data_IF_012825251459
#
_entry.id   IF_012825251459
#
_cell.length_a   1.000
_cell.length_b   1.000
_cell.length_c   1.000
_cell.angle_alpha   90.00
_cell.angle_beta   90.00
_cell.angle_gamma   90.00
#
_symmetry.space_group_name_H-M   'P 1'
#
loop_
_entity.id
_entity.type
_entity.pdbx_description
1 polymer ?
#
# COMPACT_ATOMS: atom_id res chain seq x y z
N UNK A 1 18.58 -8.06 -2.80
CA UNK A 1 18.36 -9.34 -1.82
C UNK A 1 17.71 -9.92 -1.93
N UNK A 2 17.48 -11.38 -1.23
CA UNK A 2 16.31 -11.66 -1.46
C UNK A 2 15.41 -11.33 -0.51
N UNK A 3 14.27 -10.70 -0.21
CA UNK A 3 12.71 -10.37 0.47
C UNK A 3 11.78 -11.36 0.77
N UNK A 4 11.89 -11.90 1.82
CA UNK A 4 10.61 -12.78 2.44
C UNK A 4 9.45 -12.27 2.65
N UNK A 5 8.12 -13.55 2.74
CA UNK A 5 7.30 -12.62 3.35
C UNK A 5 7.83 -11.65 4.52
N UNK A 6 6.68 -10.55 4.70
CA UNK A 6 6.98 -10.13 6.04
C UNK A 6 8.05 -8.69 6.05
N UNK A 7 8.52 -8.06 4.74
CA UNK A 7 9.58 -7.11 4.62
C UNK A 7 8.70 -6.41 3.69
N UNK A 8 9.26 -5.23 4.10
CA UNK A 8 8.64 -3.61 3.38
C UNK A 8 10.15 -2.95 2.48
N UNK A 9 10.59 -2.73 1.47
CA UNK A 9 11.50 -2.35 1.16
C UNK A 9 10.92 -0.53 0.31
N UNK A 10 11.24 -0.18 1.14
CA UNK A 10 11.27 1.43 0.68
C UNK A 10 12.07 1.77 -0.59
N UNK A 11 11.93 2.53 -1.72
CA UNK A 11 12.50 2.81 -2.79
C UNK A 11 11.97 4.04 -2.95
N UNK A 12 12.96 5.42 -2.76
CA UNK A 12 12.44 6.64 -2.55
C UNK A 12 13.75 7.38 -3.17
N UNK A 13 13.27 8.51 -4.28
CA UNK A 13 14.23 9.13 -4.95
C UNK A 13 13.69 11.04 -5.00
N UNK A 14 14.91 11.39 -4.45
CA UNK A 14 15.11 12.84 -4.17
C UNK A 14 13.80 13.51 -4.75
N UNK A 15 13.00 14.11 -4.12
CA UNK A 15 12.17 15.82 -4.14
C UNK A 15 12.18 16.68 -3.20
N UNK A 16 13.15 17.50 -3.02
CA UNK A 16 12.83 18.34 -2.72
C UNK A 16 11.53 18.66 -1.68
N UNK A 17 11.59 18.67 -0.33
CA UNK A 17 10.33 19.01 0.20
C UNK A 17 10.94 20.68 0.90
N UNK A 18 10.34 21.63 0.29
CA UNK A 18 10.33 22.68 1.31
C UNK A 18 10.03 23.01 2.57
N UNK A 19 10.25 22.71 3.68
CA UNK A 19 9.89 22.81 4.70
C UNK A 19 9.53 24.00 5.19
N UNK A 20 8.25 24.75 5.20
CA UNK A 20 8.17 26.18 5.66
C UNK A 20 8.46 26.24 6.64
N UNK A 21 9.10 27.05 7.03
CA UNK A 21 8.88 27.67 8.92
C UNK A 21 7.92 28.81 8.61
N UNK A 22 7.40 28.52 9.57
CA UNK A 22 5.84 29.26 10.16
C UNK A 22 6.83 30.00 11.22
N UNK A 23 7.39 31.20 10.82
CA UNK A 23 7.97 31.67 11.70
C UNK A 23 6.76 32.62 12.94
N UNK A 24 7.11 32.45 13.94
CA UNK A 24 5.97 33.10 15.52
C UNK A 24 6.44 34.82 15.32
N UNK A 25 5.12 35.61 15.10
CA UNK A 25 5.52 36.46 15.82
C UNK A 25 4.24 37.69 15.64
N UNK A 26 2.86 37.95 16.57
CA UNK A 26 2.16 38.96 16.61
C UNK A 26 1.85 39.22 17.82
N UNK A 27 2.13 39.90 18.70
CA UNK A 27 1.55 40.89 20.01
C UNK A 27 0.39 41.00 19.75
N UNK A 28 -0.83 40.91 20.36
CA UNK A 28 -2.14 42.04 21.02
C UNK A 28 -3.38 41.32 21.12
N UNK A 29 -3.85 41.86 22.06
CA UNK A 29 -5.10 41.35 23.08
C UNK A 29 -6.70 41.39 22.72
N UNK A 30 -7.21 40.09 22.80
CA UNK A 30 -8.45 40.82 22.83
C UNK A 30 -9.52 39.26 23.06
N UNK A 31 -10.04 39.40 24.44
CA UNK A 31 -10.89 38.21 24.69
C UNK A 31 -12.69 37.65 24.54
N UNK A 32 -12.89 36.61 24.00
CA UNK A 32 -13.98 36.13 23.70
C UNK A 32 -13.85 34.63 23.36
N UNK A 33 -14.49 33.67 24.28
CA UNK A 33 -14.92 32.74 24.26
C UNK A 33 -15.18 31.93 22.76
N UNK A 34 -14.20 30.50 22.48
CA UNK A 34 -14.42 29.60 22.11
C UNK A 34 -13.53 28.49 22.10
N UNK A 35 -13.36 28.22 23.50
CA UNK A 35 -12.87 26.98 24.22
C UNK A 35 -13.24 25.75 24.15
N UNK A 36 -13.58 25.21 23.33
CA UNK A 36 -13.93 22.95 23.21
C UNK A 36 -14.47 23.59 21.48
N UNK A 37 -13.61 22.22 21.25
CA UNK A 37 -13.72 21.53 19.83
C UNK A 37 -12.87 20.85 18.95
N UNK A 38 -11.50 21.33 19.40
CA UNK A 38 -10.66 20.67 18.50
C UNK A 38 -9.68 19.64 19.52
N UNK A 39 -10.19 19.02 20.65
CA UNK A 39 -9.83 17.50 21.10
C UNK A 39 -10.55 16.22 20.89
N UNK A 40 -9.95 15.52 19.62
CA UNK A 40 -10.53 13.93 20.22
C UNK A 40 -11.00 13.60 18.61
N UNK A 41 -10.32 13.31 17.63
CA UNK A 41 -10.43 12.66 16.36
C UNK A 41 -8.68 11.93 16.77
N UNK A 42 -8.37 11.57 17.93
CA UNK A 42 -7.23 10.58 17.94
C UNK A 42 -8.22 8.66 18.26
N UNK A 43 -8.69 8.18 16.78
CA UNK A 43 -9.24 7.13 16.77
C UNK A 43 -7.89 5.67 17.63
N UNK A 44 -8.07 5.33 18.89
CA UNK A 44 -7.99 4.20 18.95
C UNK A 44 -6.52 3.58 18.00
N UNK A 45 -6.51 3.73 17.04
CA UNK A 45 -5.52 2.80 15.90
C UNK A 45 -4.03 3.60 15.71
N UNK A 46 -3.56 2.18 15.77
CA UNK A 46 -2.60 1.58 15.55
C UNK A 46 -2.07 3.13 14.04
N UNK A 47 -1.08 3.85 14.21
CA UNK A 47 -0.16 4.18 13.17
C UNK A 47 -0.01 3.85 12.06
N UNK A 48 -0.69 3.58 11.31
CA UNK A 48 -0.38 2.92 9.53
C UNK A 48 1.10 3.34 8.72
N UNK A 49 1.44 4.35 9.53
CA UNK A 49 2.97 4.45 8.31
C UNK A 49 3.77 4.84 9.43
N UNK A 50 3.49 4.83 11.05
CA UNK A 50 4.37 4.29 12.05
C UNK A 50 4.69 2.42 11.98
N UNK A 51 3.89 1.60 11.32
CA UNK A 51 3.82 0.58 11.14
C UNK A 51 4.63 0.21 9.97
N UNK A 52 4.64 1.06 9.05
CA UNK A 52 5.49 0.73 7.79
C UNK A 52 6.62 0.71 7.75
N UNK A 53 6.86 1.38 8.37
CA UNK A 53 8.87 2.09 8.10
C UNK A 53 8.57 1.62 10.14
N UNK A 54 8.53 0.86 10.69
CA UNK A 54 9.10 0.43 11.87
C UNK A 54 10.58 -0.73 11.81
N UNK A 55 11.14 -0.75 12.79
CA UNK A 55 11.08 0.32 14.12
C UNK A 55 11.63 1.66 13.77
N UNK A 56 11.88 2.11 12.66
CA UNK A 56 12.46 3.39 12.48
C UNK A 56 11.32 4.53 12.88
N UNK A 57 11.25 5.57 13.70
CA UNK A 57 10.72 6.94 14.03
C UNK A 57 10.29 7.31 12.99
N UNK A 58 9.10 7.92 13.18
CA UNK A 58 8.43 9.20 11.87
C UNK A 58 9.13 10.08 11.66
N UNK A 59 10.01 11.09 12.49
CA UNK A 59 10.66 11.96 12.23
C UNK A 59 11.96 12.19 11.58
N UNK A 60 12.56 10.68 12.56
CA UNK A 60 14.07 10.44 11.80
C UNK A 60 13.91 10.12 10.29
N UNK A 61 12.71 9.11 9.70
CA UNK A 61 12.35 8.41 8.79
C UNK A 61 12.26 10.03 7.70
N UNK A 62 11.52 10.96 7.85
CA UNK A 62 11.82 11.94 7.31
C UNK A 62 12.85 12.54 6.67
N UNK A 63 13.65 13.04 8.18
CA UNK A 63 14.89 13.93 8.44
C UNK A 63 16.34 13.01 7.17
N UNK A 64 16.24 11.54 7.73
CA UNK A 64 17.59 11.24 7.24
C UNK A 64 17.74 9.74 6.28
N UNK A 65 16.10 9.28 6.18
CA UNK A 65 15.72 8.35 5.26
C UNK A 65 14.84 8.95 3.67
N UNK A 66 14.12 9.41 3.77
CA UNK A 66 13.16 10.02 2.99
C UNK A 66 13.99 10.43 1.92
N UNK A 67 13.54 9.98 0.46
CA UNK A 67 14.41 10.71 -0.31
C UNK A 67 15.82 10.83 -0.65
N UNK A 68 16.89 9.93 0.21
CA UNK A 68 18.00 10.03 0.47
C UNK A 68 18.66 8.92 -0.06
N UNK A 69 17.73 7.63 0.51
CA UNK A 69 18.23 6.10 0.32
C UNK A 69 17.03 5.12 0.29
N UNK A 70 17.48 4.53 -0.67
CA UNK A 70 16.89 2.79 -0.32
C UNK A 70 16.54 2.11 1.45
N UNK A 71 15.99 1.90 1.66
CA UNK A 71 15.59 1.58 3.05
C UNK A 71 14.82 0.06 3.22
N UNK A 72 15.21 -0.65 3.75
CA UNK A 72 14.88 -2.15 4.18
C UNK A 72 14.17 -2.11 5.16
N UNK A 73 12.64 -2.16 5.66
CA UNK A 73 12.17 -2.86 6.68
C UNK A 73 11.93 -4.25 6.77
N UNK A 74 12.44 -5.08 7.73
CA UNK A 74 11.57 -6.45 8.18
C UNK A 74 10.70 -6.03 9.08
N UNK A 75 9.86 -6.48 8.99
CA UNK A 75 8.65 -6.05 9.72
C UNK A 75 8.30 -7.37 10.87
N UNK A 76 8.82 -6.71 12.23
CA UNK A 76 8.26 -7.70 12.85
C UNK A 76 6.62 -7.93 13.34
N UNK A 77 6.16 -6.93 12.11
CA UNK A 77 4.14 -6.39 12.70
C UNK A 77 4.06 -6.07 11.45
N UNK A 78 4.46 -6.70 10.39
CA UNK A 78 3.21 -6.30 8.94
C UNK A 78 1.97 -6.96 9.58
N UNK A 79 1.07 -7.61 10.51
CA UNK A 79 -0.07 -7.92 11.31
C UNK A 79 -0.66 -6.15 11.72
N UNK A 80 -0.28 -5.27 12.03
CA UNK A 80 -0.64 -4.22 12.27
C UNK A 80 -0.72 -3.09 11.27
N UNK A 81 -0.21 -3.57 9.57
CA UNK A 81 -0.82 -2.44 8.77
C UNK A 81 -2.09 -2.38 8.23
N UNK A 82 -3.29 -3.63 8.96
CA UNK A 82 -4.90 -2.86 8.96
C UNK A 82 -5.49 -3.74 9.74
N UNK A 83 -5.16 -3.31 11.08
CA UNK A 83 -6.13 -4.28 11.38
C UNK A 83 -7.74 -3.36 11.81
N UNK A 84 -8.99 -4.38 11.68
CA UNK A 84 -9.82 -3.29 11.75
C UNK A 84 -10.41 -2.59 13.39
N UNK A 85 -10.32 -1.18 13.20
CA UNK A 85 -10.67 -0.78 14.10
C UNK A 85 -12.21 -1.02 14.11
N UNK A 86 -12.46 -1.75 14.78
CA UNK A 86 -13.67 -2.18 15.70
C UNK A 86 -13.77 -3.68 16.14
N UNK A 87 -13.18 -4.39 17.22
CA UNK A 87 -13.65 -5.44 17.79
C UNK A 87 -13.46 -5.39 19.27
N UNK A 88 -14.59 -4.79 19.78
CA UNK A 88 -14.62 -4.49 21.14
C UNK A 88 -14.90 -6.11 21.60
N UNK A 89 -13.49 -6.36 22.75
CA UNK A 89 -13.56 -7.33 23.32
C UNK A 89 -14.31 -7.66 24.17
N UNK A 90 -15.52 -7.96 24.07
CA UNK A 90 -16.48 -8.53 25.46
C UNK A 90 -16.29 -9.84 25.52
N UNK A 91 -15.29 -10.42 26.32
CA UNK A 91 -15.24 -10.95 26.93
C UNK A 91 -16.28 -11.96 27.32
N UNK A 92 -16.31 -13.37 27.18
CA UNK A 92 -17.15 -14.15 27.46
C UNK A 92 -18.22 -15.17 27.41
N UNK A 93 -18.61 -15.71 26.57
CA UNK A 93 -19.75 -16.58 26.81
C UNK A 93 -20.20 -17.53 25.70
N UNK A 94 -19.73 -18.74 25.94
CA UNK A 94 -19.74 -20.17 25.50
C UNK A 94 -21.17 -20.49 25.15
N UNK A 95 -22.16 -20.19 24.20
CA UNK A 95 -23.19 -21.32 23.77
C UNK A 95 -23.79 -20.95 22.13
N UNK A 96 -23.80 -22.69 21.64
CA UNK A 96 -24.27 -23.10 20.54
C UNK A 96 -24.78 -22.25 19.16
N UNK A 97 -23.93 -22.84 17.73
CA UNK A 97 -24.90 -22.68 16.67
C UNK A 97 -26.13 -21.94 16.43
N UNK A 98 -26.19 -20.76 15.89
CA UNK A 98 -26.73 -20.19 14.62
C UNK A 98 -26.49 -19.58 13.05
N UNK A 99 -26.42 -20.21 12.42
CA UNK A 99 -26.01 -19.49 11.05
C UNK A 99 -26.69 -18.27 10.85
N UNK A 100 -26.10 -17.30 10.88
CA UNK A 100 -26.72 -15.89 10.59
C UNK A 100 -26.20 -15.51 8.84
N UNK A 101 -27.17 -15.36 8.20
CA UNK A 101 -27.12 -14.81 6.80
C UNK A 101 -26.69 -13.54 6.63
N UNK A 102 -25.59 -12.84 6.45
CA UNK A 102 -25.29 -11.67 6.53
C UNK A 102 -24.29 -10.80 7.00
N UNK A 103 -23.49 -11.27 7.54
CA UNK A 103 -22.07 -10.58 8.49
C UNK A 103 -21.44 -10.86 7.16
N UNK A 104 -20.98 -9.84 6.15
CA UNK A 104 -20.04 -9.81 5.55
C UNK A 104 -18.53 -10.31 6.44
N UNK A 105 -17.83 -11.22 6.43
CA UNK A 105 -16.95 -11.11 7.15
C UNK A 105 -15.98 -10.39 7.05
N UNK A 106 -15.39 -9.71 7.95
CA UNK A 106 -14.55 -8.13 7.41
C UNK A 106 -13.31 -8.63 7.29
N UNK A 107 -13.02 -7.81 5.55
CA UNK A 107 -12.19 -8.43 5.01
C UNK A 107 -10.75 -8.64 5.92
N UNK A 108 -9.51 -9.49 5.36
CA UNK A 108 -8.30 -9.56 6.03
C UNK A 108 -7.78 -8.80 6.06
N UNK A 109 -6.82 -8.57 7.20
CA UNK A 109 -5.56 -7.69 7.25
C UNK A 109 -4.75 -7.74 5.79
N UNK A 110 -3.89 -6.79 5.48
CA UNK A 110 -3.11 -7.10 4.15
C UNK A 110 -1.90 -7.90 4.59
N UNK A 111 -1.72 -8.27 5.67
CA UNK A 111 -0.24 -9.72 6.10
C UNK A 111 -1.17 -11.34 6.01
N UNK A 112 -2.73 -10.92 6.04
CA UNK A 112 -2.93 -12.36 6.06
C UNK A 112 -3.78 -12.83 4.67
N UNK A 113 -3.48 -11.87 3.85
CA UNK A 113 -4.27 -12.30 2.72
C UNK A 113 -3.87 -13.21 2.44
N UNK A 114 -4.53 -14.20 1.44
CA UNK A 114 -4.19 -15.66 0.78
C UNK A 114 -3.87 -15.30 -0.96
N UNK A 115 -3.18 -16.09 -1.68
CA UNK A 115 -3.62 -16.23 -3.19
C UNK A 115 -4.95 -15.94 -3.74
N UNK A 116 -5.42 -16.93 -3.23
CA UNK A 116 -7.06 -16.77 -3.35
C UNK A 116 -7.35 -14.96 -3.33
N UNK A 117 -7.20 -14.30 -2.18
CA UNK A 117 -7.49 -12.61 -2.38
C UNK A 117 -6.66 -12.23 -3.58
N UNK A 118 -5.43 -12.38 -3.75
CA UNK A 118 -4.99 -11.80 -5.00
C UNK A 118 -5.71 -12.24 -6.20
N UNK A 119 -5.85 -13.69 -6.33
CA UNK A 119 -6.57 -13.67 -7.90
C UNK A 119 -8.01 -13.22 -7.39
N UNK A 120 -8.42 -12.69 -6.46
CA UNK A 120 -10.53 -11.78 -6.30
C UNK A 120 -9.84 -10.83 -7.08
N UNK A 121 -9.26 -9.97 -6.34
CA UNK A 121 -8.32 -8.54 -6.91
C UNK A 121 -8.32 -8.86 -8.30
N UNK A 122 -7.70 -9.55 -8.66
CA UNK A 122 -7.16 -9.70 -10.41
C UNK A 122 -8.24 -9.79 -11.23
N UNK A 123 -9.37 -10.52 -11.19
CA UNK A 123 -10.21 -10.47 -11.38
C UNK A 123 -11.62 -9.50 -11.49
N UNK A 124 -11.46 -8.52 -10.57
CA UNK A 124 -12.19 -8.43 -10.37
C UNK A 124 -11.71 -7.04 -10.77
N UNK A 125 -10.35 -6.55 -11.27
CA UNK A 125 -9.39 -5.85 -12.08
C UNK A 125 -9.86 -5.70 -13.32
N UNK A 126 -9.62 -7.35 -13.95
CA UNK A 126 -10.38 -7.70 -15.40
C UNK A 126 -11.82 -7.46 -15.42
N UNK A 127 -12.26 -7.19 -14.90
CA UNK A 127 -14.31 -6.46 -15.47
C UNK A 127 -15.12 -7.54 -15.06
N UNK A 128 -14.60 -8.71 -14.01
CA UNK A 128 -15.33 -9.72 -13.72
C UNK A 128 -16.62 -8.87 -12.47
N UNK A 129 -16.42 -7.60 -11.89
CA UNK A 129 -17.31 -6.81 -11.84
C UNK A 129 -18.25 -5.91 -11.94
N UNK A 130 -19.21 -6.55 -11.53
CA UNK A 130 -20.64 -5.52 -12.43
C UNK A 130 -20.33 -4.40 -12.43
N UNK A 131 -19.53 -3.82 -11.96
CA UNK A 131 -19.42 -2.01 -11.78
C UNK A 131 -18.18 -1.97 -12.42
N UNK A 132 -18.18 -1.40 -13.52
CA UNK A 132 -16.24 -1.03 -14.09
C UNK A 132 -15.55 -0.65 -13.03
N UNK A 133 -14.25 -1.00 -12.97
CA UNK A 133 -12.89 -0.08 -12.64
C UNK A 133 -13.01 1.76 -12.81
N UNK A 134 -12.84 2.10 -12.15
CA UNK A 134 -12.99 4.02 -12.32
C UNK A 134 -11.47 3.91 -13.51
N UNK A 135 -11.70 4.75 -14.07
CA UNK A 135 -10.84 5.30 -15.22
C UNK A 135 -8.80 5.00 -14.29
N UNK A 136 -8.07 4.59 -14.90
CA UNK A 136 -6.85 4.47 -13.83
C UNK A 136 -6.44 3.19 -13.36
N UNK A 137 -7.87 2.70 -13.11
CA UNK A 137 -7.50 1.03 -12.96
C UNK A 137 -7.79 0.25 -14.01
N UNK A 138 -6.57 -0.17 -14.15
CA UNK A 138 -5.74 -1.16 -15.25
C UNK A 138 -5.38 -2.14 -15.06
N UNK A 139 -6.00 -3.97 -15.31
CA UNK A 139 -5.38 -4.80 -15.31
C UNK A 139 -4.00 -4.86 -16.70
N UNK A 140 -2.58 -5.03 -16.11
CA UNK A 140 -1.80 -5.33 -17.20
C UNK A 140 -1.25 -6.32 -17.42
N UNK A 141 -1.08 -6.74 -18.08
CA UNK A 141 -0.12 -8.57 -18.07
C UNK A 141 0.85 -8.14 -19.10
N UNK A 142 2.22 -8.75 -18.58
CA UNK A 142 3.70 -8.68 -19.01
C UNK A 142 4.16 -10.22 -19.48
N UNK A 143 4.31 -10.30 -20.11
CA UNK A 143 5.36 -11.61 -20.64
C UNK A 143 6.67 -11.23 -21.54
N UNK A 144 7.56 -12.05 -20.67
CA UNK A 144 9.16 -11.70 -21.55
C UNK A 144 9.32 -10.59 -20.70
N UNK A 145 8.56 -9.60 -20.55
CA UNK A 145 9.57 -8.44 -19.88
C UNK A 145 8.37 -7.08 -21.25
N UNK A 146 7.71 -7.38 -21.41
CA UNK A 146 6.64 -6.78 -22.34
C UNK A 146 5.19 -6.93 -22.21
N UNK A 147 4.95 -5.38 -22.40
CA UNK A 147 3.31 -5.42 -22.43
C UNK A 147 3.00 -6.29 -23.13
N UNK A 148 1.57 -7.45 -23.16
CA UNK A 148 0.77 -8.08 -23.83
C UNK A 148 -0.60 -7.92 -23.43
N UNK A 149 -1.08 -8.17 -24.93
CA UNK A 149 -2.59 -7.81 -24.99
C UNK A 149 -3.44 -9.47 -25.17
N UNK A 150 -2.43 -10.44 -25.08
CA UNK A 150 -2.85 -11.92 -25.36
C UNK A 150 -3.76 -12.58 -24.67
N UNK A 151 -3.51 -12.21 -23.46
CA UNK A 151 -4.64 -12.99 -22.43
C UNK A 151 -6.02 -11.86 -22.10
N UNK A 152 -6.51 -10.73 -22.98
CA UNK A 152 -7.83 -9.73 -23.02
C UNK A 152 -8.90 -10.76 -22.85
N UNK A 153 -8.95 -12.02 -23.38
CA UNK A 153 -10.58 -13.00 -23.64
C UNK A 153 -9.94 -13.85 -22.72
N UNK A 154 -8.83 -14.16 -22.55
CA UNK A 154 -8.43 -15.35 -21.26
C UNK A 154 -8.45 -15.17 -20.36
N UNK A 155 -7.62 -13.81 -19.19
CA UNK A 155 -7.97 -13.44 -18.68
C UNK A 155 -6.81 -13.76 -17.51
N UNK A 156 -6.52 -13.24 -16.39
CA UNK A 156 -5.22 -13.15 -15.54
C UNK A 156 -5.28 -14.70 -14.78
N UNK A 157 -5.85 -15.52 -14.94
CA UNK A 157 -5.61 -16.84 -14.24
C UNK A 157 -4.42 -17.79 -15.66
N UNK A 158 -5.41 -17.60 -16.99
CA UNK A 158 -4.28 -18.24 -18.28
C UNK A 158 -3.06 -17.73 -18.01
N UNK A 159 -3.22 -16.06 -17.97
CA UNK A 159 -1.65 -15.29 -18.04
C UNK A 159 -0.70 -15.89 -16.71
N UNK A 160 -1.10 -16.16 -15.31
CA UNK A 160 -0.05 -16.41 -14.83
C UNK A 160 0.49 -17.83 -15.06
N UNK A 161 -0.66 -18.49 -15.37
CA UNK A 161 -0.25 -20.23 -15.87
C UNK A 161 0.70 -20.03 -16.69
N UNK A 162 0.85 -19.17 -17.90
CA UNK A 162 1.52 -19.39 -19.18
C UNK A 162 2.55 -18.88 -18.53
N UNK A 163 3.27 -18.03 -17.13
CA UNK A 163 4.24 -17.37 -16.38
C UNK A 163 4.56 -15.62 -17.29
N UNK A 164 2.84 -15.37 -17.15
CA UNK A 164 3.02 -14.24 -17.06
C UNK A 164 3.04 -13.48 -16.24
N UNK A 165 3.28 -11.78 -15.75
CA UNK A 165 2.83 -11.21 -14.91
C UNK A 165 1.41 -10.56 -14.91
N UNK A 166 0.66 -10.59 -13.72
CA UNK A 166 -0.31 -9.33 -14.06
C UNK A 166 -0.01 -7.93 -12.93
N UNK A 167 -0.07 -6.74 -13.58
CA UNK A 167 -0.18 -5.71 -12.77
C UNK A 167 -1.71 -5.30 -12.73
N UNK A 168 -2.13 -4.47 -11.28
CA UNK A 168 -2.84 -3.92 -11.33
C UNK A 168 -2.46 -2.06 -10.83
N UNK A 169 -2.75 -1.55 -11.47
CA UNK A 169 -3.13 -0.14 -11.25
C UNK A 169 -4.15 0.68 -10.31
N UNK A 170 -3.69 1.31 -9.47
CA UNK A 170 -4.94 1.68 -8.72
C UNK A 170 -5.61 0.79 -7.87
N UNK A 171 -4.95 -0.29 -7.75
CA UNK A 171 -5.19 -1.59 -6.95
C UNK A 171 -6.13 -1.20 -5.67
N UNK A 172 -6.00 0.23 -5.03
CA UNK A 172 -7.15 0.40 -3.64
C UNK A 172 -8.38 0.75 -4.40
N UNK A 173 -8.77 0.64 -6.11
CA UNK A 173 -9.68 0.90 -6.17
C UNK A 173 -10.78 -0.61 -6.37
N UNK A 174 -10.47 -1.59 -6.49
CA UNK A 174 -10.80 -2.48 -6.66
C UNK A 174 -10.69 -3.98 -5.71
N UNK A 175 -9.94 -2.59 -4.71
CA UNK A 175 -9.31 -3.73 -3.24
C UNK A 175 -9.51 -3.35 -1.96
N UNK A 176 -10.79 -3.73 -1.76
CA UNK A 176 -10.67 -2.73 0.19
C UNK A 176 -9.47 -2.78 1.14
N UNK A 177 -8.83 -3.77 1.28
CA UNK A 177 -7.48 -3.55 1.77
C UNK A 177 -6.43 -2.23 1.24
N UNK A 178 -6.26 -1.81 0.09
CA UNK A 178 -5.26 -1.33 0.14
C UNK A 178 -6.24 0.24 0.02
N UNK A 179 -7.69 0.03 -0.33
CA UNK A 179 -8.51 1.20 0.21
C UNK A 179 -7.85 2.12 1.31
N UNK A 180 -8.18 0.91 2.32
CA UNK A 180 -7.66 1.37 3.51
C UNK A 180 -6.77 1.65 3.87
N UNK A 181 -5.21 1.08 3.48
CA UNK A 181 -3.92 1.40 3.83
C UNK A 181 -3.71 2.53 2.82
N UNK A 182 -4.30 3.37 1.81
CA UNK A 182 -3.87 4.53 1.18
C UNK A 182 -4.73 5.34 2.03
N UNK A 183 -5.97 5.19 2.57
CA UNK A 183 -6.80 6.12 3.23
C UNK A 183 -6.10 6.88 4.77
N UNK A 184 -5.02 5.64 5.52
CA UNK A 184 -4.57 5.67 6.82
C UNK A 184 -3.25 6.34 6.66
N UNK A 185 -2.87 6.22 5.18
CA UNK A 185 -1.62 6.89 5.04
C UNK A 185 -1.63 8.33 4.78
N UNK A 186 -2.58 8.74 4.06
CA UNK A 186 -2.62 10.01 3.80
C UNK A 186 -2.57 11.26 4.94
N UNK A 187 -3.10 10.79 5.87
CA UNK A 187 -2.79 11.26 7.26
C UNK A 187 -1.03 11.64 7.30
N UNK A 188 -0.65 11.30 6.25
CA UNK A 188 1.23 11.99 6.48
C UNK A 188 1.51 12.34 5.01
N UNK A 189 0.60 11.55 4.10
CA UNK A 189 1.18 11.63 2.89
C UNK A 189 0.34 12.23 1.81
N UNK A 190 0.60 13.30 0.78
CA UNK A 190 -0.58 13.93 -0.17
C UNK A 190 -1.13 12.84 -0.65
N UNK A 191 -0.39 12.49 -1.65
CA UNK A 191 -0.90 11.30 -2.64
C UNK A 191 -0.59 9.88 -2.88
N UNK A 192 -1.41 9.58 -2.07
CA UNK A 192 -1.18 7.41 -2.05
C UNK A 192 -2.05 7.20 -2.48
N UNK A 193 -1.77 6.15 -3.14
CA UNK A 193 -2.23 4.85 -4.19
C UNK A 193 -1.48 3.79 -4.31
N UNK A 194 -1.64 2.70 -4.82
CA UNK A 194 -1.28 1.38 -4.61
C UNK A 194 -1.29 0.75 -5.82
N UNK A 195 0.07 -0.30 -7.05
CA UNK A 195 -0.13 -0.59 -7.87
C UNK A 195 0.35 -2.45 -6.90
N UNK A 196 0.09 -2.95 -7.47
CA UNK A 196 0.10 -4.50 -7.15
C UNK A 196 0.44 -5.31 -8.70
N UNK A 197 1.32 -6.40 -7.84
CA UNK A 197 2.67 -6.94 -8.92
C UNK A 197 2.36 -8.05 -8.23
N UNK A 198 1.35 -9.61 -9.19
CA UNK A 198 1.46 -10.68 -8.55
C UNK A 198 2.52 -11.03 -10.03
N UNK A 199 3.32 -11.96 -10.15
CA UNK A 199 4.71 -12.54 -10.62
C UNK A 199 4.35 -14.31 -9.96
N UNK A 200 4.39 -14.83 -11.29
CA UNK A 200 4.69 -16.80 -10.90
C UNK A 200 6.55 -16.84 -10.87
N UNK A 201 6.77 -18.16 -10.13
CA UNK A 201 7.96 -18.07 -10.39
C UNK A 201 8.63 -18.29 -11.76
N UNK A 202 10.15 -17.75 -11.54
CA UNK A 202 11.04 -18.02 -12.76
C UNK A 202 10.50 -16.75 -13.92
N UNK A 203 9.29 -15.93 -13.35
CA UNK A 203 8.97 -14.37 -14.35
C UNK A 203 9.69 -13.31 -13.50
N UNK A 204 9.53 -12.29 -14.72
CA UNK A 204 9.68 -11.01 -14.26
C UNK A 204 8.94 -10.24 -15.61
N UNK A 205 8.30 -9.24 -14.47
CA UNK A 205 7.08 -8.55 -15.41
C UNK A 205 7.68 -7.06 -16.18
N UNK A 206 8.83 -6.44 -15.85
CA UNK A 206 9.41 -5.52 -16.62
C UNK A 206 10.91 -5.12 -16.18
N UNK A 207 11.18 -4.75 -17.50
CA UNK A 207 13.01 -4.81 -16.97
C UNK A 207 13.54 -3.71 -16.11
N UNK A 208 14.18 -3.77 -15.50
CA UNK A 208 15.09 -2.49 -14.75
C UNK A 208 14.65 -1.07 -15.22
N UNK A 209 14.35 -0.24 -14.28
CA UNK A 209 13.55 1.28 -14.72
C UNK A 209 13.53 1.63 -12.81
N UNK A 210 13.41 3.28 -13.36
CA UNK A 210 13.55 3.51 -12.27
C UNK A 210 11.86 4.65 -12.21
N UNK A 211 10.98 5.02 -11.11
CA UNK A 211 9.89 5.61 -11.10
C UNK A 211 9.72 7.07 -11.25
N UNK A 212 9.12 7.99 -11.19
CA UNK A 212 8.98 9.10 -10.75
C UNK A 212 8.01 9.83 -9.60
N UNK A 213 7.94 8.48 -8.61
CA UNK A 213 7.68 8.74 -6.83
C UNK A 213 8.79 7.91 -6.12
N UNK A 214 8.58 8.76 -5.38
CA UNK A 214 8.62 7.85 -3.74
C UNK A 214 7.45 6.58 -3.47
N UNK A 215 8.45 5.16 -3.86
CA UNK A 215 7.35 3.70 -3.48
C UNK A 215 8.13 2.99 -2.04
N UNK A 216 6.96 2.83 -1.62
CA UNK A 216 6.67 1.77 -0.51
C UNK A 216 6.52 0.41 -1.27
N UNK A 217 7.51 -0.79 -0.98
CA UNK A 217 7.14 -1.94 -1.16
C UNK A 217 6.94 -2.94 -0.32
N UNK A 218 5.92 -3.41 -0.55
CA UNK A 218 5.03 -4.49 0.42
C UNK A 218 5.25 -5.89 0.13
N UNK A 219 6.04 -6.99 0.38
CA UNK A 219 5.70 -7.92 -0.11
C UNK A 219 4.99 -8.50 0.70
N UNK A 220 3.88 -9.04 -0.14
CA UNK A 220 2.59 -10.06 0.62
C UNK A 220 2.63 -11.13 0.60
N UNK A 221 3.07 -12.09 -0.18
CA UNK A 221 2.70 -13.02 -0.60
C UNK A 221 4.33 -13.86 -1.31
N UNK A 222 4.75 -15.06 -1.18
CA UNK A 222 5.69 -15.63 -1.46
C UNK A 222 7.19 -14.62 -1.30
N UNK A 223 7.88 -14.95 -2.54
CA UNK A 223 9.20 -13.96 -2.06
C UNK A 223 9.74 -13.46 -3.38
N UNK A 224 10.76 -12.73 -3.01
CA UNK A 224 11.29 -11.33 -4.84
C UNK A 224 12.33 -11.47 -4.00
N UNK A 225 13.45 -11.96 -5.76
CA UNK A 225 14.81 -10.89 -6.07
C UNK A 225 14.52 -9.40 -5.96
N UNK A 226 14.77 -8.84 -5.28
CA UNK A 226 14.73 -7.33 -5.54
C UNK A 226 16.62 -6.74 -5.45
N UNK A 227 16.63 -6.12 -6.81
CA UNK A 227 17.98 -5.31 -7.48
C UNK A 227 18.11 -4.04 -7.09
N UNK A 228 18.24 -3.14 -5.97
CA UNK A 228 18.33 -1.68 -6.34
C UNK A 228 19.88 -1.27 -6.81
N UNK A 229 19.90 0.27 -7.63
CA UNK A 229 20.99 1.04 -8.04
C UNK A 229 20.83 1.70 -6.93
N UNK A 230 22.39 2.34 -7.04
CA UNK A 230 22.02 3.73 -6.55
C UNK A 230 22.13 4.48 -6.93
N UNK A 231 22.06 4.65 -8.41
CA UNK A 231 22.20 5.91 -9.36
C UNK A 231 21.32 6.20 -9.96
N UNK A 232 19.81 6.14 -10.26
CA UNK A 232 18.82 6.22 -11.24
C UNK A 232 19.20 7.00 -12.18
N UNK A 233 18.90 6.96 -13.89
CA UNK A 233 19.28 7.90 -14.43
C UNK A 233 18.19 8.82 -14.63
N UNK A 234 17.88 9.24 -13.69
CA UNK A 234 16.24 10.17 -13.48
C UNK A 234 17.56 11.74 -13.54
N UNK A 235 16.63 12.43 -14.56
CA UNK A 235 17.30 14.03 -14.19
C UNK A 235 16.42 15.08 -13.39
N UNK A 236 16.93 15.09 -12.74
CA UNK A 236 16.33 16.59 -12.16
C UNK A 236 16.44 17.78 -11.98
N UNK A 237 15.54 18.67 -12.17
CA UNK A 237 14.14 18.40 -11.82
C UNK A 237 13.52 18.00 -12.95
N UNK A 238 12.38 17.57 -12.73
CA UNK A 238 11.82 17.34 -13.69
C UNK A 238 11.29 18.69 -14.67
N UNK A 239 11.35 18.48 -16.08
CA UNK A 239 11.44 19.46 -16.61
C UNK A 239 10.30 19.33 -17.83
#
# INVERSE_FOLDING_TARGET
QNVGPDSVGLVSMPQYAQVGDAARDASGPGAGARAQDEAGRTSNGCDAFAGLISPADIDEFFAETWQREPRIFRAAAAAAIVAPADGGAHSGGSAASSSRPGREALPRPIPQQSWADCLDMLTLAWGASPVAPPEGCDLLIFKGRQLSHAYEWTGPCAALLDGASCVVNHAEFVWPPFARLCMELRDKLLHVYCNSYVTPPAAQAVPPHADDRDVFVLQLLGSKHWRGYGSPPLKLPYT
#
